data_IF_966816427639
#
_entry.id   IF_966816427639
#
_cell.length_a   1.000
_cell.length_b   1.000
_cell.length_c   1.000
_cell.angle_alpha   90.00
_cell.angle_beta   90.00
_cell.angle_gamma   90.00
#
_symmetry.space_group_name_H-M   'P 1'
#
loop_
_entity.id
_entity.type
_entity.pdbx_description
1 polymer ?
#
# COMPACT_ATOMS: atom_id res chain seq x y z
N UNK A 1 1.23 -22.99 16.74
CA UNK A 1 0.77 -21.94 16.90
C UNK A 1 1.26 -20.87 16.27
N UNK A 2 0.26 -20.25 15.79
CA UNK A 2 0.69 -19.05 14.84
C UNK A 2 0.95 -18.15 15.79
N UNK A 3 1.76 -16.77 15.19
CA UNK A 3 2.74 -15.96 15.84
C UNK A 3 1.94 -14.26 15.76
N UNK A 4 1.97 -13.50 16.48
CA UNK A 4 1.49 -12.20 15.95
C UNK A 4 2.95 -11.55 16.84
N UNK A 5 3.58 -11.00 15.80
CA UNK A 5 4.98 -9.61 16.21
C UNK A 5 4.66 -8.61 16.31
N UNK A 6 4.62 -7.89 17.62
CA UNK A 6 3.97 -6.39 17.35
C UNK A 6 5.22 -5.81 17.19
N UNK A 7 5.31 -4.73 16.34
CA UNK A 7 6.51 -3.41 15.98
C UNK A 7 6.39 -2.38 16.13
N UNK A 8 6.49 -1.15 17.06
CA UNK A 8 5.93 -0.11 17.31
C UNK A 8 7.03 0.34 18.09
N UNK A 9 7.20 2.16 18.29
CA UNK A 9 8.28 3.02 18.93
C UNK A 9 8.04 2.85 20.52
N UNK A 10 8.75 2.55 21.18
CA UNK A 10 8.17 2.91 22.95
C UNK A 10 8.40 1.26 23.17
N UNK A 11 8.13 0.33 22.69
CA UNK A 11 8.01 -1.27 23.32
C UNK A 11 9.28 -1.35 22.81
N UNK A 12 10.47 -1.10 23.58
CA UNK A 12 11.53 -1.22 23.52
C UNK A 12 12.66 -2.64 24.42
N UNK A 13 11.26 -3.20 25.02
CA UNK A 13 11.70 -4.92 25.08
C UNK A 13 12.76 -5.42 23.48
N UNK A 14 13.97 -6.02 23.62
CA UNK A 14 14.13 -6.49 22.65
C UNK A 14 13.79 -7.50 22.48
N UNK A 15 13.27 -7.53 21.16
CA UNK A 15 12.59 -8.99 20.52
C UNK A 15 13.13 -9.44 20.54
N UNK A 16 13.12 -10.67 21.49
CA UNK A 16 13.37 -12.10 21.76
C UNK A 16 13.25 -12.97 20.42
N UNK A 17 13.52 -12.58 18.92
CA UNK A 17 13.15 -12.97 18.10
C UNK A 17 14.42 -14.34 17.12
N UNK A 18 13.85 -15.61 17.73
CA UNK A 18 14.59 -16.80 17.02
C UNK A 18 14.53 -16.15 15.76
N UNK A 19 15.95 -16.83 14.93
CA UNK A 19 15.67 -16.76 13.75
C UNK A 19 14.42 -17.83 13.02
N UNK A 20 13.97 -17.18 11.75
CA UNK A 20 13.15 -18.21 11.49
C UNK A 20 12.81 -18.22 9.93
N UNK A 21 12.39 -19.28 9.30
CA UNK A 21 12.59 -19.04 7.77
C UNK A 21 11.04 -18.50 7.87
N UNK A 22 11.35 -17.53 6.79
CA UNK A 22 9.65 -16.46 6.46
C UNK A 22 8.64 -16.97 5.63
N UNK A 23 9.24 -18.11 4.63
CA UNK A 23 8.54 -18.91 3.93
C UNK A 23 7.78 -17.53 2.97
N UNK A 24 6.42 -17.82 2.07
CA UNK A 24 6.27 -16.82 1.01
C UNK A 24 5.56 -15.55 2.28
N UNK A 25 5.94 -14.27 1.60
CA UNK A 25 5.93 -13.15 2.19
C UNK A 25 4.76 -12.01 1.23
N UNK A 26 3.82 -11.56 2.31
CA UNK A 26 3.17 -10.52 1.90
C UNK A 26 3.43 -9.20 2.79
N UNK A 27 3.07 -8.04 2.31
CA UNK A 27 2.86 -6.67 2.45
C UNK A 27 1.76 -6.45 2.81
N UNK A 28 0.70 -5.88 3.78
CA UNK A 28 -0.20 -5.82 3.54
C UNK A 28 -0.79 -4.22 4.02
N UNK A 29 -0.98 -3.63 3.72
CA UNK A 29 -1.38 -2.09 4.30
C UNK A 29 -3.14 -1.64 4.34
N UNK A 30 -3.05 -1.10 5.66
CA UNK A 30 -4.42 -1.17 6.00
C UNK A 30 -4.83 0.62 5.11
N UNK A 31 -6.03 0.53 4.85
CA UNK A 31 -6.74 1.68 4.41
C UNK A 31 -6.95 2.55 5.63
N UNK A 32 -7.32 3.87 5.52
CA UNK A 32 -7.58 5.01 6.20
C UNK A 32 -7.44 6.55 6.04
N UNK A 33 -7.70 7.10 4.94
CA UNK A 33 -7.38 8.40 3.81
C UNK A 33 -6.11 8.97 4.40
N UNK A 34 -6.15 10.15 5.04
CA UNK A 34 -5.12 10.57 5.05
C UNK A 34 -4.70 10.01 6.30
N UNK A 35 -4.94 9.48 7.20
CA UNK A 35 -3.73 8.69 7.85
C UNK A 35 -3.21 7.54 7.28
N UNK A 36 -3.51 7.18 6.47
CA UNK A 36 -2.50 6.81 5.33
C UNK A 36 -0.71 7.18 5.12
N UNK A 37 -0.86 8.49 5.22
CA UNK A 37 0.33 9.61 5.63
C UNK A 37 1.64 8.61 6.78
N UNK A 38 1.25 7.76 7.69
CA UNK A 38 1.49 6.82 8.52
C UNK A 38 2.65 5.55 7.62
N UNK A 39 1.90 5.19 6.85
CA UNK A 39 1.83 3.76 5.28
C UNK A 39 2.89 5.09 4.60
N UNK A 40 2.46 5.93 4.28
CA UNK A 40 3.67 6.53 3.30
C UNK A 40 4.94 6.56 3.74
N UNK A 41 5.21 7.23 4.98
CA UNK A 41 6.39 7.29 6.21
C UNK A 41 7.24 6.04 6.13
N UNK A 42 6.02 5.01 6.43
CA UNK A 42 6.78 3.39 6.63
C UNK A 42 7.73 3.31 5.21
N UNK A 43 6.76 3.23 4.07
CA UNK A 43 6.89 2.53 2.94
C UNK A 43 8.25 3.39 2.38
N UNK A 44 8.44 4.59 2.26
CA UNK A 44 9.58 5.63 1.98
C UNK A 44 10.86 5.10 2.67
N UNK A 45 11.12 4.62 3.99
CA UNK A 45 12.33 3.96 4.52
C UNK A 45 12.44 2.88 3.95
N UNK A 46 11.32 2.17 3.73
CA UNK A 46 11.82 0.69 3.05
C UNK A 46 12.40 0.94 1.47
N UNK A 47 11.65 2.12 0.92
CA UNK A 47 12.53 2.05 -0.52
C UNK A 47 13.45 2.70 -0.58
N UNK A 48 13.92 3.70 0.64
CA UNK A 48 15.32 4.06 0.73
C UNK A 48 16.62 2.99 1.11
N UNK A 49 15.55 1.87 1.76
CA UNK A 49 16.63 0.69 2.26
C UNK A 49 16.68 -0.22 0.89
N UNK A 50 15.88 -0.11 0.15
CA UNK A 50 15.55 -0.97 -0.82
C UNK A 50 15.35 -2.28 -0.43
N UNK A 51 14.44 -1.80 0.66
CA UNK A 51 13.64 -3.80 1.19
C UNK A 51 12.78 -3.41 0.63
N UNK A 52 12.52 -4.96 -0.45
CA UNK A 52 11.15 -5.76 -1.01
C UNK A 52 11.70 -6.93 -1.12
N UNK A 53 11.62 -7.79 0.14
CA UNK A 53 11.54 -9.51 0.45
C UNK A 53 10.05 -9.96 0.10
N UNK A 54 9.06 -9.07 -0.30
CA UNK A 54 7.76 -9.82 -0.45
C UNK A 54 7.58 -10.45 -1.86
N UNK A 55 6.49 -11.33 -1.68
CA UNK A 55 6.39 -11.87 -3.01
C UNK A 55 4.38 -11.45 -3.41
N UNK A 56 3.74 -11.09 -2.24
CA UNK A 56 2.36 -10.59 -2.16
C UNK A 56 2.15 -9.15 -1.83
N UNK A 57 1.62 -8.52 -2.13
CA UNK A 57 1.01 -7.09 -1.91
C UNK A 57 -0.42 -6.82 -1.31
N UNK A 58 -0.72 -6.03 -0.56
CA UNK A 58 -2.35 -6.41 -0.44
C UNK A 58 -2.71 -4.66 0.16
N UNK A 59 -3.56 -4.13 -0.43
CA UNK A 59 -4.15 -2.86 0.40
C UNK A 59 -5.32 -2.32 0.17
N UNK A 60 -5.74 -1.89 0.61
CA UNK A 60 -7.45 -0.86 0.81
C UNK A 60 -7.38 0.33 0.53
N UNK A 61 -7.83 1.18 -0.01
CA UNK A 61 -8.10 2.70 0.02
C UNK A 61 -6.68 3.50 -0.07
N UNK A 62 -6.28 4.14 1.02
CA UNK A 62 -4.58 4.68 0.91
C UNK A 62 -4.05 3.65 0.90
N UNK A 63 -4.15 2.65 2.09
CA UNK A 63 -2.95 1.37 1.78
C UNK A 63 -2.37 1.19 0.25
N UNK A 64 -4.12 0.97 -0.46
CA UNK A 64 -3.63 0.85 -2.28
C UNK A 64 -2.59 1.53 -2.84
N UNK A 65 -3.13 2.87 -2.56
CA UNK A 65 -2.37 4.35 -3.60
C UNK A 65 -1.04 3.91 -2.78
N UNK A 66 -0.40 3.96 -1.35
CA UNK A 66 0.86 4.30 -0.88
C UNK A 66 1.52 2.56 -1.52
N UNK A 67 0.90 2.09 -1.75
CA UNK A 67 1.62 0.52 -2.13
C UNK A 67 1.56 0.45 -3.24
N UNK A 68 0.82 1.05 -4.66
CA UNK A 68 1.29 1.57 -5.52
C UNK A 68 2.37 2.35 -5.99
N UNK A 69 2.27 3.33 -5.18
CA UNK A 69 3.48 4.34 -5.35
C UNK A 69 4.72 3.21 -4.62
N UNK A 70 5.07 2.62 -3.63
CA UNK A 70 6.21 1.80 -3.58
C UNK A 70 6.64 0.60 -4.68
N UNK A 71 5.76 -0.39 -5.31
CA UNK A 71 5.89 -0.62 -6.42
C UNK A 71 6.22 -0.05 -7.33
N UNK A 72 5.93 1.43 -8.07
CA UNK A 72 6.42 1.45 -8.54
C UNK A 72 7.94 2.71 -8.54
N UNK A 73 8.63 2.08 -7.12
CA UNK A 73 9.41 2.85 -6.79
C UNK A 73 9.86 4.38 -6.93
N UNK A 74 8.55 5.17 -6.09
CA UNK A 74 8.50 6.72 -6.17
C UNK A 74 8.58 6.87 -4.95
N UNK A 75 9.65 7.12 -3.72
CA UNK A 75 10.20 7.56 -2.51
C UNK A 75 9.03 9.18 -2.46
N UNK A 76 8.78 9.63 -1.75
CA UNK A 76 7.86 10.59 -0.84
C UNK A 76 6.63 10.78 -2.15
N UNK A 77 6.17 10.24 -2.95
CA UNK A 77 5.08 10.02 -3.55
C UNK A 77 3.59 10.14 -2.68
N UNK A 78 3.34 9.11 -2.33
CA UNK A 78 1.99 9.15 -1.02
C UNK A 78 2.34 10.50 -0.06
N UNK A 79 3.37 10.71 0.38
CA UNK A 79 3.63 11.90 1.16
C UNK A 79 2.82 13.55 0.24
N UNK A 80 2.92 13.49 -0.95
CA UNK A 80 3.11 14.66 -2.27
C UNK A 80 1.51 14.31 -2.27
N UNK A 81 1.03 13.21 -2.25
CA UNK A 81 -0.37 13.09 -2.65
C UNK A 81 -1.25 13.43 -1.54
N UNK A 82 -1.13 13.16 -0.41
CA UNK A 82 -2.15 13.46 1.08
C UNK A 82 -1.54 14.40 1.43
N UNK A 83 -0.43 15.22 1.26
CA UNK A 83 0.01 16.63 1.53
C UNK A 83 -0.39 17.82 0.91
N UNK A 84 -0.12 17.63 -0.40
CA UNK A 84 -0.64 18.17 -1.77
C UNK A 84 -2.14 18.61 -1.84
N UNK A 85 -2.44 17.00 -2.87
CA UNK A 85 -3.58 17.07 -3.18
C UNK A 85 -4.96 16.82 -2.30
N UNK A 86 -4.72 15.60 -1.19
CA UNK A 86 -6.09 15.95 -0.60
C UNK A 86 -6.91 16.65 0.11
N UNK A 87 -5.56 17.38 0.92
CA UNK A 87 -5.86 18.51 2.02
C UNK A 87 -6.65 20.09 0.80
N UNK A 88 -6.45 19.90 -0.58
CA UNK A 88 -7.37 20.93 -1.38
C UNK A 88 -8.28 20.85 -1.22
N UNK A 89 -9.18 22.11 -1.65
CA UNK A 89 -10.59 22.29 -1.48
C UNK A 89 -11.34 21.70 -2.90
N UNK A 90 -10.88 21.27 -3.92
CA UNK A 90 -11.17 20.97 -5.13
C UNK A 90 -11.20 19.02 -4.87
N UNK A 91 -10.46 18.19 -3.64
CA UNK A 91 -10.41 16.98 -3.28
C UNK A 91 -11.55 16.91 -2.55
N UNK A 92 -11.48 17.80 -1.14
CA UNK A 92 -12.31 17.62 -0.26
C UNK A 92 -12.93 19.52 0.14
N UNK A 93 -14.32 19.06 -0.26
CA UNK A 93 -15.17 20.16 0.10
C UNK A 93 -16.91 20.08 0.71
N UNK A 94 -16.79 20.26 2.15
CA UNK A 94 -17.80 20.36 2.44
C UNK A 94 -19.14 21.23 1.86
N UNK A 95 -18.76 22.42 1.26
CA UNK A 95 -19.88 23.30 0.78
C UNK A 95 -20.71 22.14 -0.29
N UNK A 96 -19.49 22.24 -1.39
CA UNK A 96 -19.79 20.83 -2.84
C UNK A 96 -20.97 19.49 -2.06
N UNK A 97 -20.57 19.59 -0.70
CA UNK A 97 -21.46 18.29 -0.05
C UNK A 97 -22.76 18.96 0.36
N UNK A 98 -22.31 20.14 0.52
CA UNK A 98 -24.25 20.73 1.31
C UNK A 98 -25.06 20.95 0.03
N UNK A 99 -24.73 21.53 -0.99
CA UNK A 99 -24.96 21.31 -2.35
C UNK A 99 -25.28 20.57 -3.01
N UNK A 100 -25.30 18.91 -2.56
CA UNK A 100 -25.85 17.57 -3.41
C UNK A 100 -24.62 16.81 -3.94
N UNK A 101 -23.08 17.50 -3.90
CA UNK A 101 -22.10 17.16 -4.72
C UNK A 101 -21.76 15.87 -3.70
N UNK A 102 -20.43 14.89 -4.49
CA UNK A 102 -19.58 14.41 -3.22
C UNK A 102 -18.56 15.45 -2.45
N UNK A 103 -18.53 15.15 -1.32
CA UNK A 103 -17.34 15.18 -0.09
C UNK A 103 -16.19 15.65 -0.59
N UNK A 104 -15.86 14.46 -1.06
CA UNK A 104 -14.39 14.15 -1.55
C UNK A 104 -14.48 13.76 -3.54
N UNK A 105 -13.72 14.31 -4.22
CA UNK A 105 -13.20 13.97 -5.39
C UNK A 105 -12.27 13.79 -6.41
N UNK A 106 -12.64 12.16 -6.23
CA UNK A 106 -11.90 11.05 -6.31
C UNK A 106 -11.37 11.32 -7.77
N UNK A 107 -12.38 11.97 -8.46
CA UNK A 107 -11.61 11.79 -10.43
C UNK A 107 -10.87 12.71 -10.55
N UNK A 108 -11.24 13.60 -9.92
CA UNK A 108 -9.99 15.22 -9.49
C UNK A 108 -9.00 14.75 -9.13
N UNK A 109 -8.84 14.28 -7.99
CA UNK A 109 -7.49 13.34 -7.49
C UNK A 109 -6.27 12.15 -8.49
N UNK A 110 -7.60 11.98 -8.91
CA UNK A 110 -6.66 10.20 -10.04
C UNK A 110 -6.04 11.46 -10.91
N UNK A 111 -7.01 12.22 -11.99
CA UNK A 111 -6.75 12.81 -12.86
C UNK A 111 -5.50 13.83 -12.61
N UNK A 112 -5.76 14.64 -11.24
CA UNK A 112 -4.77 15.88 -11.44
C UNK A 112 -3.08 15.38 -10.79
N UNK A 113 -3.30 13.66 -10.29
CA UNK A 113 -1.88 12.70 -10.13
C UNK A 113 -1.41 12.65 -10.74
N UNK A 114 -2.53 11.36 -12.10
CA UNK A 114 -1.69 11.14 -12.90
C UNK A 114 -1.39 12.06 -14.12
N UNK A 115 -1.64 13.44 -14.04
CA UNK A 115 -1.15 14.22 -15.18
C UNK A 115 0.09 14.80 -14.73
N UNK A 116 0.38 15.28 -13.61
CA UNK A 116 1.41 15.90 -12.77
C UNK A 116 2.43 15.09 -12.26
N UNK A 117 2.14 13.73 -11.56
CA UNK A 117 2.88 12.99 -10.96
C UNK A 117 2.31 11.37 -11.31
N UNK A 118 2.75 11.11 -12.44
CA UNK A 118 2.27 9.78 -12.88
C UNK A 118 3.00 8.74 -12.63
N UNK A 119 1.87 7.46 -11.99
CA UNK A 119 2.51 6.46 -11.73
C UNK A 119 3.44 5.40 -12.60
N UNK A 120 4.94 5.14 -11.98
CA UNK A 120 5.74 4.78 -12.86
C UNK A 120 5.69 2.60 -12.97
N UNK A 121 4.74 2.64 -13.63
CA UNK A 121 3.72 1.59 -13.82
C UNK A 121 4.82 0.35 -14.15
N UNK A 122 5.88 0.54 -15.39
CA UNK A 122 6.34 -0.22 -15.82
C UNK A 122 7.57 -0.61 -14.79
N UNK A 123 8.08 0.03 -13.97
CA UNK A 123 8.77 -0.42 -12.81
C UNK A 123 8.07 -1.58 -12.18
N UNK A 124 6.58 -1.06 -11.71
CA UNK A 124 5.93 -2.34 -11.12
C UNK A 124 5.86 -3.02 -12.27
N UNK A 125 5.22 -3.42 -13.39
CA UNK A 125 5.09 -4.68 -14.02
C UNK A 125 6.64 -5.46 -13.83
N UNK A 126 8.09 -5.01 -13.85
CA UNK A 126 9.01 -5.69 -13.75
C UNK A 126 8.84 -6.92 -12.85
N UNK A 127 8.62 -5.89 -11.23
CA UNK A 127 8.33 -6.89 -10.37
C UNK A 127 7.18 -7.77 -10.58
N UNK A 128 6.05 -7.90 -11.11
CA UNK A 128 5.08 -8.83 -11.85
C UNK A 128 5.20 -9.52 -12.57
N UNK A 129 6.01 -9.68 -13.43
CA UNK A 129 7.27 -10.14 -14.48
C UNK A 129 7.95 -11.49 -13.02
N UNK A 130 8.54 -10.80 -12.18
CA UNK A 130 9.64 -11.68 -11.37
C UNK A 130 8.65 -12.72 -10.67
N UNK A 131 7.25 -12.44 -10.21
CA UNK A 131 6.44 -13.63 -9.84
C UNK A 131 5.73 -13.20 -8.85
N UNK A 132 5.77 -11.79 -8.67
CA UNK A 132 4.93 -10.66 -7.22
C UNK A 132 3.75 -10.41 -7.64
N UNK A 133 2.84 -10.15 -6.77
CA UNK A 133 1.48 -10.32 -7.08
C UNK A 133 0.82 -8.92 -6.60
N UNK A 134 0.09 -8.08 -6.76
CA UNK A 134 -0.63 -7.10 -6.45
C UNK A 134 -1.77 -7.23 -6.03
N UNK A 135 -2.73 -6.51 -4.88
CA UNK A 135 -3.86 -6.67 -5.16
C UNK A 135 -4.43 -5.67 -4.10
N UNK A 136 -5.27 -4.63 -4.92
CA UNK A 136 -6.05 -3.43 -4.18
C UNK A 136 -7.82 -3.89 -3.93
N UNK A 137 -8.27 -3.76 -2.84
CA UNK A 137 -9.19 -4.24 -2.42
C UNK A 137 -10.38 -3.24 -2.35
N UNK A 138 -11.49 -3.87 -3.06
CA UNK A 138 -12.95 -2.79 -3.29
C UNK A 138 -13.93 -3.78 -2.37
N UNK A 139 -14.96 -2.80 -2.31
CA UNK A 139 -16.51 -3.88 -1.34
C UNK A 139 -17.06 -3.75 -2.56
N UNK A 140 -17.67 -4.58 -3.11
CA UNK A 140 -18.92 -5.11 -3.72
C UNK A 140 -20.02 -3.94 -3.34
N UNK A 141 -20.98 -2.97 -4.50
CA UNK A 141 -21.69 -2.31 -3.58
C UNK A 141 -23.38 -3.37 -3.51
N UNK A 142 -23.43 -4.22 -4.03
CA UNK A 142 -24.75 -5.38 -4.08
C UNK A 142 -24.83 -6.20 -2.26
N UNK A 143 -23.44 -6.92 -2.44
CA UNK A 143 -23.64 -7.95 -1.07
C UNK A 143 -22.78 -7.57 -0.18
N UNK A 144 -21.43 -6.23 -0.51
CA UNK A 144 -20.24 -5.93 0.74
C UNK A 144 -19.72 -7.08 0.46
N UNK A 145 -19.06 -7.72 0.03
CA UNK A 145 -18.22 -8.66 -0.46
C UNK A 145 -16.97 -8.30 -0.88
N UNK A 146 -15.69 -8.43 -0.12
CA UNK A 146 -14.50 -8.03 -0.55
C UNK A 146 -14.39 -8.46 -2.24
N UNK A 147 -14.02 -7.75 -3.15
CA UNK A 147 -13.11 -7.75 -4.47
C UNK A 147 -11.82 -7.46 -4.57
N UNK A 148 -10.86 -8.41 -5.45
CA UNK A 148 -9.07 -8.19 -4.95
C UNK A 148 -9.11 -8.34 -6.66
N UNK A 149 -8.66 -6.97 -6.61
CA UNK A 149 -8.06 -6.41 -8.11
C UNK A 149 -6.94 -6.71 -8.26
N UNK A 150 -5.89 -6.93 -9.09
CA UNK A 150 -4.54 -7.56 -9.66
C UNK A 150 -4.63 -5.73 -11.07
N UNK A 151 -3.92 -4.86 -10.52
CA UNK A 151 -3.99 -3.93 -11.62
C UNK A 151 -2.93 -3.85 -13.11
N UNK A 152 -3.48 -3.54 -13.78
CA UNK A 152 -2.63 -3.45 -14.82
C UNK A 152 -2.77 -1.80 -15.47
N UNK A 153 -1.78 -1.70 -16.21
CA UNK A 153 -1.62 -0.63 -17.11
C UNK A 153 -2.93 0.16 -17.45
N UNK A 154 -3.61 -0.48 -17.87
CA UNK A 154 -5.20 0.03 -18.34
C UNK A 154 -6.12 0.18 -17.53
N UNK A 155 -6.09 -0.05 -15.66
CA UNK A 155 -6.82 -0.44 -15.20
C UNK A 155 -7.05 -0.07 -13.93
N UNK A 156 -5.28 0.34 -13.40
CA UNK A 156 -4.70 0.41 -12.17
C UNK A 156 -5.53 1.83 -11.88
N UNK A 157 -5.56 3.06 -12.30
CA UNK A 157 -6.26 3.87 -11.62
C UNK A 157 -7.74 3.68 -11.57
N UNK A 158 -8.37 3.21 -12.15
CA UNK A 158 -9.79 2.72 -11.91
C UNK A 158 -9.93 1.61 -10.45
N UNK A 159 -9.26 0.90 -10.41
CA UNK A 159 -9.51 0.29 -9.36
C UNK A 159 -8.81 0.78 -8.33
N UNK A 160 -8.02 1.99 -7.84
CA UNK A 160 -7.44 2.92 -6.83
C UNK A 160 -8.97 3.92 -6.62
N UNK A 161 -9.77 4.50 -7.70
CA UNK A 161 -10.80 5.27 -7.34
C UNK A 161 -11.74 4.01 -7.17
N UNK A 162 -11.82 2.63 -7.23
CA UNK A 162 -12.94 1.49 -6.57
C UNK A 162 -12.73 1.46 -4.82
N UNK A 163 -11.05 1.08 -5.29
CA UNK A 163 -10.67 0.61 -3.64
C UNK A 163 -10.83 2.00 -2.52
N UNK A 164 -10.96 3.48 -3.06
CA UNK A 164 -11.39 4.58 -2.56
C UNK A 164 -12.78 5.04 -2.35
N UNK A 165 -13.46 4.85 -2.91
CA UNK A 165 -14.97 5.28 -3.31
C UNK A 165 -16.07 5.22 -1.82
N UNK A 166 -15.64 6.19 -0.74
CA UNK A 166 -16.13 5.99 0.42
C UNK A 166 -17.41 6.56 0.15
N UNK A 167 -18.23 5.39 0.56
CA UNK A 167 -19.89 5.96 0.29
C UNK A 167 -20.38 6.76 0.99
N UNK A 168 -20.80 7.80 0.49
CA UNK A 168 -21.79 9.38 1.12
C UNK A 168 -20.97 10.09 0.80
N UNK A 169 -19.50 10.13 0.87
CA UNK A 169 -18.63 11.46 0.33
C UNK A 169 -18.33 11.40 -0.69
N UNK A 170 -18.11 9.79 -1.82
CA UNK A 170 -18.31 9.80 -3.46
C UNK A 170 -19.40 8.99 -3.40
N UNK A 171 -20.65 9.43 -3.91
CA UNK A 171 -21.65 8.75 -3.95
C UNK A 171 -22.13 7.99 -4.78
N UNK A 172 -21.88 7.99 -5.96
CA UNK A 172 -21.94 6.76 -7.20
C UNK A 172 -21.35 5.68 -6.77
N UNK A 173 -20.11 5.62 -6.19
CA UNK A 173 -19.47 4.25 -6.51
C UNK A 173 -18.55 4.35 -7.97
N UNK A 174 -17.65 3.42 -7.46
CA UNK A 174 -17.19 2.98 -8.92
C UNK A 174 -17.45 1.45 -10.20
N UNK A 175 -17.98 2.02 -11.04
CA UNK A 175 -18.08 0.79 -11.68
C UNK A 175 -17.25 0.04 -12.29
N UNK A 176 -16.71 -1.10 -12.01
CA UNK A 176 -15.59 -1.85 -12.39
C UNK A 176 -16.44 -3.71 -13.59
N UNK A 177 -15.91 -3.69 -14.45
CA UNK A 177 -16.51 -4.71 -15.25
C UNK A 177 -18.14 -5.04 -15.03
N UNK A 178 -18.76 -4.19 -15.38
CA UNK A 178 -20.33 -3.92 -14.59
C UNK A 178 -20.67 -3.55 -13.49
N UNK A 179 -19.97 -3.90 -12.20
CA UNK A 179 -20.77 -4.37 -11.22
C UNK A 179 -20.01 -3.10 -10.52
N UNK A 180 -21.02 -2.29 -9.39
CA UNK A 180 -20.54 -1.19 -8.59
C UNK A 180 -20.07 -1.84 -7.14
N UNK A 181 -18.55 -0.51 -7.29
CA UNK A 181 -17.58 -0.96 -5.85
C UNK A 181 -17.77 0.43 -5.14
N UNK A 182 -17.73 -0.13 -3.88
CA UNK A 182 -17.45 1.18 -2.81
C UNK A 182 -15.91 0.87 -1.70
N UNK A 183 -15.31 2.20 -1.28
CA UNK A 183 -14.23 1.57 -0.79
C UNK A 183 -14.04 0.42 0.10
N UNK A 184 -13.00 0.03 -0.21
CA UNK A 184 -12.76 -1.94 0.33
C UNK A 184 -12.37 -1.80 2.12
N UNK A 185 -12.36 -0.64 2.78
CA UNK A 185 -12.26 -0.59 3.75
C UNK A 185 -13.92 -1.26 4.63
N UNK A 186 -14.92 -1.05 3.71
CA UNK A 186 -16.31 -1.77 4.23
C UNK A 186 -16.01 -3.14 4.50
N UNK A 187 -15.23 -4.07 3.66
CA UNK A 187 -15.37 -5.45 3.42
C UNK A 187 -14.02 -5.91 4.25
N UNK A 188 -12.93 -5.38 3.76
CA UNK A 188 -11.77 -5.55 4.14
C UNK A 188 -10.62 -4.54 4.29
N UNK A 189 -10.61 -3.87 5.47
CA UNK A 189 -9.90 -2.97 5.91
C UNK A 189 -8.16 -2.78 5.89
N UNK A 190 -8.05 -4.44 5.94
CA UNK A 190 -6.79 -4.99 6.07
C UNK A 190 -6.80 -6.22 5.89
N UNK A 191 -6.47 -6.72 4.75
CA UNK A 191 -6.75 -7.58 3.57
C UNK A 191 -5.85 -8.84 4.16
N UNK A 192 -5.40 -9.23 5.60
CA UNK A 192 -4.26 -10.19 6.11
C UNK A 192 -4.98 -11.92 6.20
N UNK A 193 -6.33 -12.09 5.98
CA UNK A 193 -6.93 -13.33 5.62
C UNK A 193 -6.81 -13.68 4.59
N UNK A 194 -7.00 -12.56 3.21
CA UNK A 194 -6.81 -13.18 1.99
C UNK A 194 -5.56 -13.24 1.99
N UNK A 195 -4.19 -12.53 2.13
CA UNK A 195 -2.86 -12.70 1.55
C UNK A 195 -2.31 -14.07 2.68
N UNK A 196 -3.43 -14.33 3.54
CA UNK A 196 -2.70 -15.82 4.50
C UNK A 196 -3.99 -17.09 3.27
N UNK A 197 -4.98 -16.73 2.55
CA UNK A 197 -5.48 -17.94 1.47
C UNK A 197 -4.61 -17.66 0.54
N UNK A 198 -3.68 -16.49 -0.12
CA UNK A 198 -3.09 -17.27 -0.89
C UNK A 198 -1.73 -17.26 -0.94
N UNK A 199 -1.45 -17.83 0.24
CA UNK A 199 -0.39 -18.76 0.73
C UNK A 199 0.70 -18.06 1.06
N UNK A 200 0.51 -16.68 1.48
CA UNK A 200 1.49 -16.05 2.41
C UNK A 200 1.79 -17.12 4.01
N UNK A 201 3.23 -16.68 4.47
CA UNK A 201 3.61 -18.01 5.72
C UNK A 201 4.17 -16.57 6.82
N UNK A 202 4.69 -15.57 6.13
CA UNK A 202 4.90 -14.03 7.19
C UNK A 202 4.16 -13.18 6.29
N UNK A 203 3.10 -12.62 7.28
CA UNK A 203 2.40 -10.97 6.50
C UNK A 203 2.76 -10.13 7.34
N UNK A 204 3.65 -9.27 6.99
CA UNK A 204 4.08 -7.34 7.54
C UNK A 204 2.70 -6.92 7.02
N UNK A 205 2.23 -6.28 8.19
CA UNK A 205 0.73 -5.55 8.39
C UNK A 205 1.42 -3.58 8.62
N UNK A 206 1.32 -3.21 7.91
CA UNK A 206 0.73 -1.26 8.15
C UNK A 206 -0.56 -0.97 8.68
N UNK A 207 -0.29 -0.47 9.99
CA UNK A 207 -1.43 -0.01 10.48
C UNK A 207 -1.33 1.10 10.51
N UNK A 208 -2.65 1.86 10.29
CA UNK A 208 -3.06 3.36 10.46
C UNK A 208 -3.23 3.92 11.61
N UNK A 209 -3.97 2.54 12.88
CA UNK A 209 -4.18 3.30 14.48
C UNK A 209 -3.18 2.24 14.99
N UNK A 210 -3.22 2.31 16.29
CA UNK A 210 -2.47 1.64 17.45
C UNK A 210 -3.37 0.40 17.33
N UNK A 211 -2.48 -0.90 17.65
CA UNK A 211 -2.61 -2.16 17.42
C UNK A 211 -4.50 -2.80 18.67
N UNK A 212 -4.44 -2.34 19.78
CA UNK A 212 -5.53 -2.51 20.20
C UNK A 212 -6.79 -1.49 20.52
N UNK A 213 -6.76 -0.60 19.00
CA UNK A 213 -7.35 0.36 19.02
C UNK A 213 -9.02 -0.26 18.16
N UNK A 214 -9.71 -0.69 18.66
CA UNK A 214 -11.05 -0.99 17.93
C UNK A 214 -11.33 0.48 17.42
N UNK A 215 -11.55 0.27 15.71
CA UNK A 215 -11.54 2.21 15.18
C UNK A 215 -13.17 1.60 14.66
N UNK A 216 -13.95 2.41 15.16
CA UNK A 216 -15.32 2.77 14.39
C UNK A 216 -14.80 4.29 13.76
N UNK A 217 -15.25 4.23 12.11
CA UNK A 217 -14.64 5.47 11.66
C UNK A 217 -15.35 6.37 12.34
N UNK A 218 -14.97 7.59 12.92
CA UNK A 218 -15.72 8.66 13.65
C UNK A 218 -16.36 9.77 12.31
N UNK A 219 -15.68 9.74 10.81
CA UNK A 219 -16.82 10.10 9.95
C UNK A 219 -17.82 9.69 9.60
N UNK A 220 -18.72 8.58 10.22
CA UNK A 220 -19.57 8.13 10.16
C UNK A 220 -20.83 8.84 11.53
N UNK A 221 -19.93 8.75 12.80
CA UNK A 221 -20.43 9.46 13.69
C UNK A 221 -20.86 10.42 13.45
N UNK A 222 -20.08 11.41 12.61
CA UNK A 222 -20.61 12.75 12.35
C UNK A 222 -21.47 12.90 11.14
N UNK A 223 -21.46 11.66 10.14
CA UNK A 223 -22.71 11.68 9.18
C UNK A 223 -23.86 11.58 9.44
N UNK A 224 -23.84 10.44 10.69
CA UNK A 224 -25.26 10.36 11.60
C UNK A 224 -25.90 11.42 12.25
N UNK A 225 -24.70 12.68 12.13
CA UNK A 225 -25.39 13.88 13.37
C UNK A 225 -26.04 14.45 11.70
N UNK A 226 -25.92 14.42 10.39
CA UNK A 226 -25.70 15.44 8.95
C UNK A 226 -27.04 14.64 8.70
N UNK A 227 -27.92 13.55 8.39
CA UNK A 227 -28.49 12.85 7.76
C UNK A 227 -29.22 12.65 8.80
N UNK A 228 -30.55 13.14 8.22
CA UNK A 228 -31.94 12.71 8.85
C UNK A 228 -32.42 11.55 8.95
N UNK A 229 -33.02 10.94 9.76
CA UNK A 229 -33.58 9.45 10.37
C UNK A 229 -33.81 8.24 9.14
N UNK A 230 -34.61 8.91 8.37
CA UNK A 230 -34.94 8.15 7.11
C UNK A 230 -34.07 7.85 5.93
N UNK A 231 -33.06 8.54 6.02
CA UNK A 231 -32.00 8.23 5.52
C UNK A 231 -30.52 7.63 5.69
N UNK A 232 -30.41 7.11 6.68
CA UNK A 232 -29.75 6.47 7.88
C UNK A 232 -29.45 4.75 7.52
N UNK A 233 -31.00 4.28 7.37
CA UNK A 233 -31.09 2.63 7.24
C UNK A 233 -29.58 1.57 6.14
N UNK A 234 -29.51 2.62 5.05
CA UNK A 234 -28.37 2.06 4.19
C UNK A 234 -27.30 1.85 4.84
N UNK A 235 -26.35 3.43 5.78
CA UNK A 235 -25.36 3.33 5.99
C UNK A 235 -25.28 3.04 7.41
N UNK A 236 -26.22 2.31 7.93
CA UNK A 236 -26.16 1.56 9.03
C UNK A 236 -25.88 0.49 8.74
N UNK A 237 -26.71 -0.42 8.07
CA UNK A 237 -25.86 -1.67 7.82
C UNK A 237 -24.28 -1.46 7.07
N UNK A 238 -24.09 -0.75 6.35
CA UNK A 238 -22.45 -0.06 5.94
C UNK A 238 -21.88 -0.37 7.20
N UNK A 239 -22.01 0.39 7.96
CA UNK A 239 -20.94 0.64 9.42
C UNK A 239 -21.19 -1.01 10.36
N UNK A 240 -22.41 -1.37 10.32
CA UNK A 240 -22.38 -2.92 11.10
C UNK A 240 -21.38 -3.78 10.38
N UNK A 241 -21.21 -3.92 9.15
CA UNK A 241 -20.70 -4.66 7.93
C UNK A 241 -19.25 -4.73 8.59
N UNK A 242 -19.13 -2.92 8.43
CA UNK A 242 -17.50 -2.30 8.22
C UNK A 242 -17.00 -2.87 10.10
N UNK A 243 -17.82 -2.64 11.10
CA UNK A 243 -17.62 -2.91 12.44
C UNK A 243 -17.55 -4.59 12.46
N UNK A 244 -18.21 -5.15 12.18
CA UNK A 244 -17.82 -6.64 12.16
C UNK A 244 -17.02 -7.33 11.40
N UNK A 245 -16.81 -7.13 10.41
CA UNK A 245 -15.44 -7.56 9.31
C UNK A 245 -14.04 -6.81 10.18
N UNK A 246 -13.46 -5.48 10.67
CA UNK A 246 -12.83 -5.07 11.27
C UNK A 246 -12.31 -5.98 12.92
N UNK A 247 -13.45 -6.11 13.01
CA UNK A 247 -13.30 -7.08 14.76
C UNK A 247 -12.77 -8.12 14.23
N UNK A 248 -13.29 -8.83 13.12
CA UNK A 248 -13.12 -10.34 12.37
C UNK A 248 -11.43 -10.01 11.88
N UNK A 249 -11.27 -9.39 11.71
CA UNK A 249 -9.66 -8.97 11.23
C UNK A 249 -8.60 -8.84 12.09
N UNK A 250 -9.21 -8.31 13.38
CA UNK A 250 -8.44 -7.71 14.51
C UNK A 250 -7.99 -9.07 15.11
N UNK A 251 -8.93 -9.54 15.58
CA UNK A 251 -8.99 -11.18 15.83
C UNK A 251 -8.12 -11.99 15.16
N UNK A 252 -8.06 -11.93 13.88
CA UNK A 252 -7.27 -12.62 12.85
C UNK A 252 -5.79 -12.63 13.01
N UNK A 253 -5.63 -10.91 13.43
CA UNK A 253 -4.35 -10.50 13.76
C UNK A 253 -3.81 -10.94 15.13
N UNK A 254 -4.44 -11.13 16.30
CA UNK A 254 -4.14 -11.59 17.12
C UNK A 254 -4.14 -12.45 17.32
N UNK A 255 -4.60 -13.62 16.84
CA UNK A 255 -4.61 -15.04 17.14
C UNK A 255 -4.67 -15.88 15.58
N UNK A 256 -3.26 -15.52 14.87
CA UNK A 256 -2.99 -16.14 13.46
C UNK A 256 -3.45 -17.59 13.44
N UNK A 257 -3.64 -17.88 12.68
CA UNK A 257 -3.98 -19.55 12.51
C UNK A 257 -2.87 -20.27 12.29
N UNK A 258 -2.36 -21.65 12.65
CA UNK A 258 -1.80 -22.73 12.18
C UNK A 258 -0.23 -21.97 12.43
N UNK A 259 0.51 -22.27 11.74
CA UNK A 259 1.77 -21.75 11.69
C UNK A 259 2.20 -20.04 10.99
N UNK A 260 1.04 -19.30 10.69
CA UNK A 260 1.21 -18.01 9.95
C UNK A 260 1.75 -17.25 11.09
N UNK A 261 2.58 -16.32 10.89
CA UNK A 261 3.26 -14.77 11.32
C UNK A 261 2.63 -13.94 10.43
N UNK A 262 2.37 -13.06 11.57
CA UNK A 262 2.11 -11.47 11.56
C UNK A 262 3.02 -10.71 12.22
N UNK A 263 3.21 -10.43 11.34
CA UNK A 263 4.33 -8.96 12.16
C UNK A 263 3.96 -7.55 11.86
N UNK A 264 3.19 -6.56 12.72
CA UNK A 264 2.35 -5.64 12.75
C UNK A 264 3.44 -4.11 13.07
N UNK A 265 3.50 -3.93 12.50
CA UNK A 265 3.94 -2.31 12.15
C UNK A 265 2.54 -1.33 12.51
N UNK A 266 2.93 -1.14 13.55
CA UNK A 266 1.47 0.54 14.23
C UNK A 266 2.18 1.73 14.44
N UNK A 267 1.55 2.73 14.65
CA UNK A 267 1.75 3.83 15.40
C UNK A 267 1.49 3.62 16.62
N UNK A 268 2.60 4.33 17.55
CA UNK A 268 2.85 4.08 19.08
C UNK A 268 1.83 5.24 19.94
N UNK A 269 0.70 5.85 19.30
CA UNK A 269 0.03 6.32 20.00
C UNK A 269 -1.23 6.99 18.69
N UNK A 270 -2.33 7.60 18.85
CA UNK A 270 -3.20 7.89 18.23
C UNK A 270 -2.56 8.84 16.75
N UNK A 271 -2.80 8.72 15.49
CA UNK A 271 -2.39 9.61 14.92
C UNK A 271 -3.04 10.97 15.59
N UNK A 272 -2.25 12.14 14.61
CA UNK A 272 -2.94 13.62 14.97
C UNK A 272 -3.42 13.70 13.56
N UNK A 273 -3.57 13.13 12.32
CA UNK A 273 -4.38 13.02 11.59
C UNK A 273 -5.74 12.27 11.34
N UNK A 274 -6.64 12.84 10.38
CA UNK A 274 -8.15 11.95 10.73
C UNK A 274 -7.92 11.36 9.40
N UNK A 275 -9.15 10.75 9.37
CA UNK A 275 -9.37 10.02 7.63
C UNK A 275 -9.43 11.20 6.54
N UNK A 276 -10.01 12.41 6.94
CA UNK A 276 -10.21 13.77 5.77
C UNK A 276 -10.05 14.86 6.64
N UNK A 277 -9.85 16.42 6.06
CA UNK A 277 -9.75 17.20 6.54
C UNK A 277 -8.34 17.68 7.65
N UNK A 278 -7.39 16.40 7.70
CA UNK A 278 -5.99 17.12 8.73
C UNK A 278 -5.78 17.84 8.16
N UNK A 279 -4.86 18.51 9.29
CA UNK A 279 -4.38 19.69 9.14
C UNK A 279 -2.79 19.35 8.52
N UNK A 280 -1.88 19.91 7.39
CA UNK A 280 -0.54 19.71 7.33
C UNK A 280 0.51 19.80 8.54
N UNK A 281 0.34 20.54 9.59
CA UNK A 281 1.29 20.46 10.35
C UNK A 281 0.94 18.43 11.43
N UNK A 282 -0.14 18.11 11.37
CA UNK A 282 -0.51 16.98 12.12
C UNK A 282 0.23 15.80 10.99
N UNK A 283 -0.65 15.79 9.42
CA UNK A 283 0.32 15.12 8.54
C UNK A 283 1.55 15.04 8.72
N UNK A 284 2.21 16.08 9.08
CA UNK A 284 3.75 15.90 8.76
C UNK A 284 4.33 15.69 9.88
N UNK A 285 3.93 14.99 11.37
CA UNK A 285 4.33 14.75 11.97
C UNK A 285 4.10 13.05 12.06
N UNK A 286 2.32 12.44 11.51
CA UNK A 286 2.70 11.34 11.14
C UNK A 286 3.46 10.73 10.46
N UNK A 287 3.80 11.28 9.46
CA UNK A 287 4.93 11.35 8.62
C UNK A 287 6.38 11.08 8.91
N UNK A 288 6.15 11.58 9.88
CA UNK A 288 7.87 11.58 10.59
C UNK A 288 7.70 10.09 11.90
N UNK A 289 6.62 10.22 12.01
CA UNK A 289 6.62 8.79 13.09
C UNK A 289 5.97 7.98 12.46
N UNK A 290 5.56 7.55 11.28
CA UNK A 290 5.69 6.35 9.88
C UNK A 290 7.35 6.32 9.89
N UNK A 291 7.96 6.90 9.43
CA UNK A 291 9.62 7.05 8.86
C UNK A 291 10.17 6.58 10.29
N UNK A 292 9.71 7.10 11.63
CA UNK A 292 10.60 6.14 12.89
C UNK A 292 10.40 4.77 12.93
N UNK A 293 9.02 4.37 13.00
CA UNK A 293 8.60 3.08 12.55
C UNK A 293 9.30 2.19 11.66
N UNK A 294 9.38 2.73 10.97
CA UNK A 294 10.04 2.08 9.09
C UNK A 294 11.90 2.13 9.36
N UNK A 295 12.14 2.94 10.76
CA UNK A 295 13.51 2.85 10.82
C UNK A 295 13.98 1.25 11.60
N UNK A 296 13.02 1.64 12.52
CA UNK A 296 13.04 0.65 13.75
C UNK A 296 12.70 -0.78 13.59
N UNK A 297 11.53 -1.19 12.36
CA UNK A 297 11.36 -2.30 11.77
C UNK A 297 12.41 -2.82 11.05
N UNK A 298 12.92 -1.89 9.76
CA UNK A 298 14.50 -2.21 9.53
C UNK A 298 15.56 -2.49 10.73
N UNK A 299 15.60 -1.99 11.36
CA UNK A 299 16.65 -2.05 12.02
C UNK A 299 16.76 -3.09 13.03
N UNK A 300 15.39 -3.68 13.34
CA UNK A 300 15.28 -5.21 13.95
C UNK A 300 14.85 -6.50 13.35
N UNK A 301 13.31 -6.18 13.26
CA UNK A 301 12.88 -7.21 12.53
C UNK A 301 13.24 -7.77 10.81
N UNK A 302 13.22 -6.71 9.94
CA UNK A 302 13.58 -6.13 8.61
C UNK A 302 14.86 -7.04 8.34
N UNK A 303 15.86 -6.84 9.20
CA UNK A 303 17.27 -7.83 9.21
C UNK A 303 16.82 -9.53 9.11
N UNK A 304 15.98 -10.15 9.93
CA UNK A 304 15.94 -11.13 9.70
C UNK A 304 15.54 -11.72 8.69
N UNK A 305 14.31 -10.83 8.17
CA UNK A 305 13.61 -11.03 6.81
C UNK A 305 14.03 -11.22 5.77
N UNK A 306 15.34 -10.23 5.73
CA UNK A 306 16.49 -9.83 4.42
C UNK A 306 17.65 -10.96 4.39
N UNK A 307 17.64 -11.41 5.88
CA UNK A 307 19.12 -12.68 5.52
C UNK A 307 18.27 -14.09 5.19
N UNK A 308 17.68 -14.10 4.76
CA UNK A 308 17.34 -15.20 4.35
C UNK A 308 17.66 -15.51 2.71
N UNK A 309 18.28 -16.87 2.52
CA UNK A 309 18.77 -16.62 1.44
C UNK A 309 17.90 -17.15 -0.35
N UNK A 310 17.80 -16.58 -1.12
CA UNK A 310 16.66 -17.05 -2.06
C UNK A 310 17.00 -18.84 -1.67
N UNK A 311 15.58 -19.39 -1.96
CA UNK A 311 15.66 -20.25 -2.23
C UNK A 311 15.98 -20.89 -3.32
N UNK A 312 17.14 -21.89 -3.12
CA UNK A 312 18.12 -22.26 -4.62
C UNK A 312 17.31 -22.85 -4.88
N UNK A 313 16.33 -22.80 -6.36
CA UNK A 313 15.60 -23.41 -7.09
C UNK A 313 16.23 -24.32 -7.28
N UNK A 314 16.02 -26.09 -7.12
CA UNK A 314 16.25 -27.16 -7.38
C UNK A 314 16.45 -27.21 -9.12
N UNK A 315 17.36 -26.58 -9.43
CA UNK A 315 17.82 -26.94 -10.95
C UNK A 315 18.08 -28.67 -11.09
N UNK A 316 16.63 -29.04 -12.23
CA UNK A 316 16.71 -30.21 -12.44
C UNK A 316 18.09 -30.14 -12.97
N UNK A 317 19.01 -31.17 -13.04
CA UNK A 317 20.23 -31.47 -13.46
C UNK A 317 19.54 -31.79 -15.30
N UNK A 318 19.50 -31.02 -16.00
CA UNK A 318 19.98 -30.82 -17.39
C UNK A 318 20.95 -31.52 -18.10
N UNK A 319 21.10 -32.77 -18.35
CA UNK A 319 22.47 -33.13 -18.38
C UNK A 319 22.91 -32.59 -19.55
N UNK A 320 24.09 -31.52 -19.91
CA UNK A 320 24.86 -31.76 -20.89
C UNK A 320 25.03 -32.33 -22.29
N UNK A 321 25.01 -32.75 -23.25
CA UNK A 321 25.75 -33.82 -24.06
C UNK A 321 26.97 -33.03 -23.94
N UNK A 322 28.09 -34.00 -24.40
CA UNK A 322 29.20 -33.98 -24.57
C UNK A 322 29.53 -32.96 -26.23
N UNK A 323 30.59 -32.35 -26.09
CA UNK A 323 31.18 -31.12 -26.89
C UNK A 323 30.70 -31.74 -27.97
N UNK A 324 30.96 -31.05 -29.07
CA UNK A 324 31.22 -30.95 -30.69
C UNK A 324 32.03 -30.01 -31.14
N UNK A 325 33.56 -30.22 -31.30
CA UNK A 325 34.28 -29.58 -31.40
C UNK A 325 34.43 -29.04 -32.54
N UNK A 326 34.53 -27.50 -33.17
CA UNK A 326 34.47 -27.05 -34.29
C UNK A 326 36.04 -26.30 -34.27
N UNK A 327 36.08 -26.40 -35.44
CA UNK A 327 38.07 -25.74 -35.94
C UNK A 327 37.90 -24.32 -36.16
N UNK A 328 38.74 -23.72 -35.55
CA UNK A 328 38.73 -22.19 -36.06
C UNK A 328 38.57 -21.79 -37.21
N UNK A 329 37.73 -20.49 -38.01
CA UNK A 329 37.73 -19.80 -38.80
C UNK A 329 39.17 -18.72 -39.04
N UNK A 330 39.16 -18.08 -40.06
CA UNK A 330 40.80 -17.44 -40.34
C UNK A 330 40.86 -16.59 -40.33
N UNK A 331 41.33 -15.56 -39.57
CA UNK A 331 41.37 -13.75 -39.35
C UNK A 331 41.24 -13.25 -40.96
N UNK A 332 40.86 -12.10 -40.75
CA UNK A 332 40.56 -11.01 -41.73
C UNK A 332 40.82 -9.79 -40.67
N UNK A 333 41.91 -9.24 -41.23
CA UNK A 333 42.49 -7.65 -41.12
C UNK A 333 41.30 -6.61 -41.87
N UNK A 334 40.55 -5.99 -41.21
CA UNK A 334 40.80 -4.58 -41.58
C UNK A 334 40.58 -3.02 -40.48
N UNK A 335 41.29 -2.19 -40.76
CA UNK A 335 41.33 -1.41 -40.06
C UNK A 335 40.16 -0.02 -40.94
N UNK A 336 39.09 0.31 -39.70
CA UNK A 336 38.90 2.01 -39.75
C UNK A 336 38.76 2.59 -38.22
N UNK A 337 39.63 3.59 -37.99
CA UNK A 337 38.92 4.98 -37.56
C UNK A 337 37.55 4.78 -36.71
N UNK A 338 38.07 5.56 -35.46
CA UNK A 338 37.77 5.85 -34.19
C UNK A 338 36.78 7.13 -34.41
N UNK A 339 35.35 7.35 -34.44
CA UNK A 339 34.86 8.45 -34.44
C UNK A 339 34.42 8.90 -32.94
N UNK A 340 34.48 9.69 -32.13
CA UNK A 340 34.29 9.98 -30.46
C UNK A 340 32.99 10.83 -30.73
N UNK A 341 31.85 10.87 -30.60
CA UNK A 341 30.82 11.01 -30.15
C UNK A 341 30.73 11.49 -28.70
N UNK A 342 31.03 12.64 -27.96
CA UNK A 342 30.72 12.99 -26.53
C UNK A 342 29.29 12.63 -26.05
N UNK A 343 28.98 12.27 -25.18
CA UNK A 343 27.68 11.94 -24.21
C UNK A 343 27.32 13.36 -23.22
N UNK A 344 25.95 14.04 -23.29
CA UNK A 344 25.89 15.19 -22.65
C UNK A 344 25.64 14.73 -21.16
N UNK A 345 26.45 15.40 -20.25
CA UNK A 345 26.07 15.37 -19.03
C UNK A 345 24.70 15.68 -18.52
N UNK A 346 24.41 14.65 -17.36
CA UNK A 346 23.56 14.86 -16.39
C UNK A 346 23.35 16.33 -15.69
N UNK A 347 22.81 17.00 -15.72
CA UNK A 347 22.37 18.23 -14.78
C UNK A 347 21.76 17.32 -13.04
N UNK A 348 22.82 17.73 -12.40
CA UNK A 348 22.19 17.68 -10.67
C UNK A 348 21.64 18.61 -10.45
N UNK A 349 19.75 18.75 -10.43
CA UNK A 349 19.48 19.36 -10.09
C UNK A 349 18.82 19.15 -8.30
N UNK A 350 20.06 19.85 -7.31
CA UNK A 350 19.66 19.55 -6.17
C UNK A 350 18.50 20.31 -5.57
N UNK A 351 17.18 20.11 -4.87
CA UNK A 351 15.98 20.25 -4.37
C UNK A 351 16.58 21.11 -3.03
N UNK A 352 16.41 22.06 -2.82
CA UNK A 352 16.31 22.48 -1.45
C UNK A 352 14.99 22.99 -0.87
N UNK A 353 15.47 22.83 0.53
CA UNK A 353 14.45 22.52 1.40
C UNK A 353 13.44 23.88 1.67
N UNK A 354 13.23 24.89 0.58
CA UNK A 354 12.48 25.88 0.37
C UNK A 354 11.40 26.16 -0.75
N UNK A 355 11.32 24.70 -1.02
CA UNK A 355 9.43 24.64 -1.83
C UNK A 355 8.61 24.09 -0.88
N UNK A 356 8.75 24.63 0.30
CA UNK A 356 7.65 23.72 1.04
C UNK A 356 7.16 24.97 1.82
N UNK A 357 6.49 25.98 1.15
CA UNK A 357 5.96 26.90 1.55
C UNK A 357 4.96 26.71 1.18
#
# INVERSE_FOLDING_TARGET
>A
MGQRIPVTLGNIAPLSLTPFRPGRMALVCEGGGQRGIFTAGVLDEFMRAQFNPFHFYFGTSAGAQNLSAYLCNQPGYGRKVIMRYTTRREFFDPLRFVRGGNLIDLDWLVESTAARMPLQMDTAARLFDSGKSFYMCACRGDDYTPGYFSPTKQNWLDIIRASSAIPGFYRTGVTLEGINYLDGGISDAIPVQEAAKRGAKTIVVIRTVPSQMYYTPQWFKRMERWLGESSLQPLVNLVQHHETSYSAIQQFIEKPPGKLRIIEIYPPKPLHSMALGSRIPALREDYKTGQLCGRYFLATVGKLLAATPPLLRHSSRIAVPETVVVPPAPVANDTHVAEVISAPQANDTTFTDEDLA
#
